data_IF_229365591993
#
_entry.id   IF_229365591993
#
_cell.length_a   1.000
_cell.length_b   1.000
_cell.length_c   1.000
_cell.angle_alpha   90.00
_cell.angle_beta   90.00
_cell.angle_gamma   90.00
#
_symmetry.space_group_name_H-M   'P 1'
#
loop_
_entity.id
_entity.type
_entity.pdbx_description
1 polymer ?
#
# COMPACT_ATOMS: atom_id res chain seq x y z
N UNK A 1 -28.54 -20.53 6.85
CA UNK A 1 -27.98 -19.77 5.43
C UNK A 1 -26.75 -18.92 5.33
N UNK A 2 -25.25 -19.54 4.92
CA UNK A 2 -24.56 -19.09 5.04
C UNK A 2 -23.92 -18.12 3.86
N UNK A 3 -23.87 -16.58 4.29
CA UNK A 3 -23.82 -15.39 3.11
C UNK A 3 -22.38 -14.88 3.49
N UNK A 4 -21.61 -15.86 2.81
CA UNK A 4 -20.06 -15.19 2.34
C UNK A 4 -20.08 -14.16 2.01
N UNK A 5 -19.87 -12.56 2.55
CA UNK A 5 -19.22 -11.46 2.38
C UNK A 5 -17.90 -11.04 2.46
N UNK A 6 -17.23 -11.63 1.03
CA UNK A 6 -15.62 -11.21 1.06
C UNK A 6 -15.78 -9.96 0.83
N UNK A 7 -14.62 -9.22 2.08
CA UNK A 7 -14.95 -8.47 1.89
C UNK A 7 -12.80 -7.95 1.65
N UNK A 8 -12.98 -7.39 0.25
CA UNK A 8 -11.92 -7.10 -0.05
C UNK A 8 -11.23 -6.09 0.35
N UNK A 9 -10.54 -5.84 1.43
CA UNK A 9 -9.80 -4.87 1.79
C UNK A 9 -8.43 -4.70 0.81
N UNK A 10 -9.19 -3.10 0.14
CA UNK A 10 -8.17 -2.22 -0.55
C UNK A 10 -7.05 -1.19 0.16
N UNK A 11 -5.89 -2.16 0.75
CA UNK A 11 -4.54 -1.33 1.62
C UNK A 11 -4.38 -0.36 0.52
N UNK A 12 -5.05 1.41 0.95
CA UNK A 12 -3.87 1.93 0.51
C UNK A 12 -2.48 2.28 1.09
N UNK A 13 -1.76 1.96 0.57
CA UNK A 13 -0.50 2.28 0.69
C UNK A 13 0.12 3.42 0.40
N UNK A 14 0.78 3.98 1.23
CA UNK A 14 1.70 5.54 0.99
C UNK A 14 2.55 5.13 -0.57
N UNK A 15 1.92 5.85 -1.58
CA UNK A 15 2.58 5.62 -2.56
C UNK A 15 3.26 6.56 -3.50
N UNK A 16 4.10 6.72 -3.20
CA UNK A 16 5.14 7.93 -4.20
C UNK A 16 4.39 8.29 -5.41
N UNK A 17 3.81 9.31 -5.74
CA UNK A 17 2.64 9.37 -6.70
C UNK A 17 3.79 9.60 -7.80
N UNK A 18 3.62 8.24 -8.34
CA UNK A 18 4.13 8.14 -10.03
C UNK A 18 3.56 9.30 -11.00
N UNK A 19 4.35 10.26 -11.52
CA UNK A 19 4.04 10.69 -12.41
C UNK A 19 2.45 10.43 -13.20
N UNK A 20 1.54 11.61 -14.23
CA UNK A 20 0.70 11.01 -14.79
C UNK A 20 1.40 10.42 -15.53
N UNK A 21 0.47 9.48 -16.51
CA UNK A 21 0.46 9.10 -17.75
C UNK A 21 -0.77 8.55 -18.32
N UNK A 22 -0.72 8.53 -19.95
CA UNK A 22 -1.13 7.51 -20.40
C UNK A 22 -1.36 6.28 -20.26
N UNK A 23 -2.94 6.14 -19.68
CA UNK A 23 -2.99 4.55 -19.93
C UNK A 23 -4.28 4.40 -21.05
N UNK A 24 -4.27 2.73 -21.83
CA UNK A 24 -5.06 2.93 -22.43
C UNK A 24 -5.60 1.00 -22.48
N UNK A 25 -6.81 1.31 -23.46
CA UNK A 25 -7.65 -0.24 -22.87
C UNK A 25 -6.93 -0.97 -24.06
N UNK A 26 -6.85 -2.61 -23.74
CA UNK A 26 -6.52 -3.84 -24.23
C UNK A 26 -6.75 -3.74 -25.50
N UNK A 27 -8.22 -3.05 -26.02
CA UNK A 27 -8.46 -2.97 -27.50
C UNK A 27 -8.14 -1.69 -28.08
N UNK A 28 -7.34 -0.72 -27.51
CA UNK A 28 -6.58 0.51 -27.62
C UNK A 28 -7.99 1.34 -28.03
N UNK A 29 -8.99 1.50 -27.97
CA UNK A 29 -10.38 1.89 -28.29
C UNK A 29 -10.96 3.49 -26.93
N UNK A 30 -9.89 3.26 -25.92
CA UNK A 30 -10.13 3.96 -25.39
C UNK A 30 -8.80 4.52 -24.33
N UNK A 31 -8.71 5.77 -23.98
CA UNK A 31 -7.45 6.45 -23.11
C UNK A 31 -7.67 6.92 -22.25
N UNK A 32 -7.20 7.22 -21.13
CA UNK A 32 -7.30 8.22 -19.83
C UNK A 32 -6.04 8.89 -19.42
N UNK A 33 -5.61 9.87 -18.52
CA UNK A 33 -4.75 9.81 -17.75
C UNK A 33 -4.66 9.86 -16.51
N UNK A 34 -3.74 9.54 -15.87
CA UNK A 34 -3.69 9.30 -14.48
C UNK A 34 -1.92 8.86 -13.85
N UNK A 35 -2.45 8.89 -12.48
CA UNK A 35 -1.40 8.69 -11.82
C UNK A 35 -1.41 6.75 -11.19
N UNK A 36 -0.41 6.30 -11.84
CA UNK A 36 -0.24 4.87 -10.40
C UNK A 36 -0.05 5.16 -8.95
N UNK A 37 -1.02 5.06 -8.59
CA UNK A 37 -1.32 4.74 -6.90
C UNK A 37 -0.41 3.40 -6.74
N UNK A 38 -2.09 2.13 -7.43
CA UNK A 38 -1.47 0.99 -6.55
C UNK A 38 -1.15 -0.07 -7.59
N UNK A 39 -0.41 -1.55 -7.18
CA UNK A 39 -0.62 -2.55 -8.34
C UNK A 39 -0.88 -3.16 -7.13
N UNK A 40 -1.84 -4.41 -7.16
CA UNK A 40 -2.20 -6.00 -6.28
C UNK A 40 -1.98 -7.11 -7.89
N UNK A 41 -0.66 -7.52 -7.37
CA UNK A 41 -0.33 -8.87 -8.44
C UNK A 41 -1.20 -10.05 -7.71
N UNK A 42 -1.57 -10.11 -6.67
CA UNK A 42 -2.82 -10.92 -6.52
C UNK A 42 -4.20 -11.27 -6.42
N UNK A 43 -4.23 -9.55 -6.78
CA UNK A 43 -6.13 -9.55 -7.07
C UNK A 43 -5.44 -9.33 -8.62
N UNK A 44 -4.59 -9.30 -9.37
CA UNK A 44 -3.89 -8.99 -10.81
C UNK A 44 -4.96 -7.21 -11.45
N UNK A 45 -5.17 -6.25 -10.21
CA UNK A 45 -5.79 -4.95 -10.31
C UNK A 45 -4.28 -3.89 -10.52
N UNK A 46 -5.11 -2.67 -11.28
CA UNK A 46 -4.32 -1.52 -10.99
C UNK A 46 -5.04 -0.41 -10.15
N UNK A 47 -4.71 0.49 -9.24
CA UNK A 47 -5.66 1.67 -8.62
C UNK A 47 -4.77 2.69 -9.02
N UNK A 48 -5.71 3.24 -10.12
CA UNK A 48 -4.92 5.36 -11.05
C UNK A 48 -5.73 6.03 -10.05
N UNK A 49 -5.28 6.78 -9.75
CA UNK A 49 -5.75 8.65 -9.60
C UNK A 49 -5.52 9.02 -10.86
N UNK A 50 -7.00 8.87 -11.27
CA UNK A 50 -7.20 10.14 -12.66
C UNK A 50 -7.41 11.80 -12.23
N UNK A 51 -7.39 12.59 -12.89
CA UNK A 51 -7.99 14.02 -13.35
C UNK A 51 -9.08 13.76 -12.35
N UNK A 52 -8.67 15.58 -11.66
CA UNK A 52 -10.28 15.46 -10.51
C UNK A 52 -9.75 15.13 -9.89
N UNK A 53 -8.92 13.93 -9.14
CA UNK A 53 -8.66 13.43 -7.62
C UNK A 53 -9.50 12.11 -7.84
N UNK A 54 -10.14 11.64 -9.19
CA UNK A 54 -11.34 10.25 -9.26
C UNK A 54 -10.03 9.33 -8.51
N UNK A 55 -10.10 8.22 -7.85
CA UNK A 55 -9.57 6.77 -7.92
C UNK A 55 -10.16 5.89 -8.41
N UNK A 56 -9.80 4.46 -9.48
CA UNK A 56 -10.05 3.82 -10.06
C UNK A 56 -9.51 2.77 -10.09
N UNK A 57 -10.26 1.87 -10.22
CA UNK A 57 -9.18 0.25 -9.90
C UNK A 57 -9.78 -0.54 -11.35
N UNK A 58 -8.65 -1.28 -11.94
CA UNK A 58 -9.02 -1.66 -13.38
C UNK A 58 -8.00 -3.03 -13.00
N UNK A 59 -8.94 -4.09 -13.90
CA UNK A 59 -8.13 -5.46 -14.15
C UNK A 59 -7.10 -5.28 -15.08
N UNK A 60 -5.73 -5.59 -14.80
CA UNK A 60 -4.73 -5.55 -15.24
C UNK A 60 -5.09 -6.43 -17.08
N UNK A 61 -5.40 -7.38 -17.07
CA UNK A 61 -6.07 -7.60 -18.26
C UNK A 61 -6.77 -6.31 -19.24
N UNK A 62 -7.45 -5.73 -19.04
CA UNK A 62 -8.21 -4.60 -19.62
C UNK A 62 -7.36 -3.74 -20.11
N UNK A 63 -5.80 -3.48 -19.68
CA UNK A 63 -5.20 -2.95 -20.31
C UNK A 63 -4.22 -3.32 -21.18
N UNK A 64 -3.67 -1.74 -22.22
CA UNK A 64 -2.64 -2.54 -23.21
C UNK A 64 -1.68 -3.19 -23.18
N UNK A 65 -1.38 -4.06 -23.96
CA UNK A 65 0.75 -4.27 -23.54
C UNK A 65 1.16 -3.13 -23.37
N UNK A 66 1.68 -2.60 -23.94
CA UNK A 66 2.45 -1.51 -23.26
C UNK A 66 2.33 -0.95 -21.70
N UNK A 67 1.04 -1.30 -21.29
CA UNK A 67 0.80 -0.58 -19.88
C UNK A 67 1.01 -1.58 -19.52
N UNK A 68 0.52 -3.07 -19.46
CA UNK A 68 0.96 -3.83 -18.62
C UNK A 68 2.35 -4.43 -18.58
N UNK A 69 3.15 -4.05 -19.73
CA UNK A 69 4.34 -4.64 -19.55
C UNK A 69 5.20 -2.76 -18.80
N UNK A 70 4.58 -1.94 -18.64
CA UNK A 70 4.67 -1.15 -17.75
C UNK A 70 4.86 -1.67 -15.68
N UNK A 71 3.71 -1.59 -15.91
CA UNK A 71 3.82 -2.29 -14.51
C UNK A 71 4.50 -3.74 -13.99
N UNK A 72 4.80 -4.32 -15.25
CA UNK A 72 5.75 -5.50 -14.51
C UNK A 72 7.01 -4.56 -14.25
N UNK A 73 7.81 -3.41 -14.99
CA UNK A 73 8.60 -2.76 -14.41
C UNK A 73 8.12 -1.97 -13.01
N UNK A 74 7.69 -1.28 -12.74
CA UNK A 74 6.89 -0.50 -11.86
C UNK A 74 6.85 -1.72 -10.60
N UNK A 75 6.39 -2.88 -11.01
CA UNK A 75 5.97 -3.72 -9.88
C UNK A 75 7.29 -4.23 -9.17
N UNK A 76 8.32 -4.49 -10.03
CA UNK A 76 9.67 -4.62 -9.49
C UNK A 76 10.48 -3.78 -8.48
N UNK A 77 10.09 -2.38 -9.05
CA UNK A 77 10.58 -1.41 -8.64
C UNK A 77 9.73 -1.33 -7.14
N UNK A 78 8.35 -1.63 -6.90
CA UNK A 78 7.86 -1.59 -5.56
C UNK A 78 8.31 -2.92 -4.92
N UNK A 79 8.15 -3.90 -5.22
CA UNK A 79 9.14 -5.05 -4.45
C UNK A 79 10.88 -4.39 -4.30
N UNK A 80 11.17 -4.01 -4.93
CA UNK A 80 12.72 -3.56 -5.11
C UNK A 80 12.47 -2.31 -3.71
N UNK A 81 11.78 -1.37 -3.86
CA UNK A 81 11.33 -0.77 -2.39
C UNK A 81 10.81 -1.19 -1.50
N UNK A 82 10.43 -2.30 -1.24
CA UNK A 82 9.79 -3.40 -0.01
C UNK A 82 10.79 -4.02 0.07
N UNK A 83 11.80 -4.44 -0.35
CA UNK A 83 13.22 -4.95 -0.29
C UNK A 83 14.30 -4.21 0.19
N UNK A 84 14.43 -3.31 -0.44
CA UNK A 84 15.43 -2.29 0.15
C UNK A 84 15.19 -1.01 1.44
N UNK A 85 14.50 -1.95 2.40
CA UNK A 85 14.28 -1.65 3.43
C UNK A 85 15.22 -2.05 4.37
N UNK A 86 16.90 -1.22 4.06
CA UNK A 86 17.98 -0.64 4.92
C UNK A 86 17.48 0.29 5.69
N UNK A 87 17.55 0.14 7.00
CA UNK A 87 17.18 1.22 8.42
C UNK A 87 16.53 2.66 7.98
N UNK A 88 15.47 2.46 8.22
CA UNK A 88 14.40 3.75 7.97
C UNK A 88 14.64 4.35 9.45
N UNK A 89 15.44 4.45 10.43
CA UNK A 89 15.40 4.98 11.55
C UNK A 89 14.91 6.57 10.87
N UNK A 90 14.67 7.37 9.80
CA UNK A 90 14.50 8.12 9.26
C UNK A 90 12.62 8.35 8.94
N UNK A 91 12.43 7.64 8.16
CA UNK A 91 10.89 7.30 7.86
C UNK A 91 9.95 7.79 8.98
N UNK A 92 10.02 7.04 10.26
CA UNK A 92 9.12 7.54 11.34
C UNK A 92 8.97 8.38 11.88
N UNK A 93 10.40 8.97 11.96
CA UNK A 93 10.19 10.13 12.53
C UNK A 93 9.92 11.93 12.32
N UNK A 94 9.48 11.76 10.51
CA UNK A 94 8.78 12.23 10.40
C UNK A 94 7.28 12.58 10.23
N UNK A 95 6.77 11.10 11.05
CA UNK A 95 5.65 11.56 10.99
C UNK A 95 4.82 11.07 12.66
N UNK A 96 3.62 11.82 12.79
CA UNK A 96 3.47 12.51 14.31
C UNK A 96 2.99 11.34 15.17
N UNK A 97 2.23 10.02 14.82
CA UNK A 97 2.43 8.75 15.10
C UNK A 97 3.55 8.25 15.27
N UNK A 98 4.36 7.74 14.48
CA UNK A 98 5.70 7.03 14.18
C UNK A 98 6.92 7.35 15.35
N UNK A 99 6.83 8.93 15.49
CA UNK A 99 8.02 9.13 16.19
C UNK A 99 8.01 8.84 17.91
N UNK A 100 6.60 8.81 17.92
CA UNK A 100 6.58 8.06 19.32
C UNK A 100 6.71 6.90 19.52
N UNK A 101 6.41 6.25 18.97
CA UNK A 101 7.35 4.17 18.45
C UNK A 101 8.59 3.61 18.84
N UNK A 102 9.52 5.09 18.33
CA UNK A 102 11.18 5.08 18.49
C UNK A 102 11.19 5.06 19.43
N UNK A 103 10.56 5.89 20.36
CA UNK A 103 11.35 5.74 22.07
C UNK A 103 11.27 4.54 23.01
N UNK A 104 11.80 4.12 23.66
CA UNK A 104 11.76 3.08 24.51
C UNK A 104 11.02 3.11 25.23
N UNK A 105 10.36 2.10 25.75
CA UNK A 105 9.01 1.54 26.80
C UNK A 105 8.07 1.82 26.25
N UNK A 106 7.54 2.39 24.61
CA UNK A 106 6.39 3.02 24.22
C UNK A 106 5.64 1.45 23.06
N UNK A 107 6.91 0.52 23.37
CA UNK A 107 6.59 -1.03 22.40
C UNK A 107 6.41 -1.93 23.25
N UNK A 108 5.63 -3.18 23.34
CA UNK A 108 5.46 -4.06 24.20
C UNK A 108 5.29 -4.95 23.09
N UNK A 109 5.55 -6.03 23.30
CA UNK A 109 5.55 -7.24 22.34
C UNK A 109 4.91 -8.57 23.24
N UNK A 110 3.85 -9.01 22.68
CA UNK A 110 3.53 -10.34 23.79
C UNK A 110 4.26 -11.33 23.46
N UNK A 111 4.40 -11.89 24.78
CA UNK A 111 5.66 -13.39 24.21
C UNK A 111 5.04 -13.82 25.37
N UNK A 112 4.35 -15.14 25.03
CA UNK A 112 3.25 -15.91 26.17
C UNK A 112 2.34 -15.59 26.14
N UNK A 113 2.12 -15.11 27.84
CA UNK A 113 1.42 -14.38 29.11
C UNK A 113 1.88 -13.22 29.35
N UNK A 114 3.51 -13.18 29.07
CA UNK A 114 3.74 -11.37 29.46
C UNK A 114 3.85 -10.75 28.16
N UNK A 115 4.01 -9.36 28.28
CA UNK A 115 4.46 -8.21 27.72
C UNK A 115 6.15 -7.57 28.38
N UNK A 116 6.71 -7.97 26.63
CA UNK A 116 8.23 -7.46 26.84
C UNK A 116 8.49 -6.74 25.95
N UNK A 117 9.15 -5.64 26.63
CA UNK A 117 9.86 -4.22 26.02
C UNK A 117 10.50 -4.40 24.23
N UNK A 118 9.57 -4.06 23.45
CA UNK A 118 10.39 -3.96 21.69
C UNK A 118 10.86 -2.61 21.53
N UNK A 119 11.32 -2.84 20.46
CA UNK A 119 12.31 -1.93 19.56
C UNK A 119 11.61 -2.77 18.05
N UNK A 120 11.35 -1.47 17.48
CA UNK A 120 11.26 -1.18 16.10
C UNK A 120 11.94 -1.68 14.99
N UNK A 121 12.74 -2.72 14.43
CA UNK A 121 13.68 -3.10 13.92
C UNK A 121 13.27 -2.60 12.26
N UNK A 122 11.89 -2.85 12.16
CA UNK A 122 11.26 -2.79 10.90
C UNK A 122 10.02 -1.37 10.52
N UNK A 123 10.14 -0.25 9.86
CA UNK A 123 8.86 0.38 10.02
C UNK A 123 7.73 -0.78 9.66
N UNK A 124 6.45 -0.65 10.24
CA UNK A 124 5.13 -1.34 9.43
C UNK A 124 4.67 -0.50 8.82
N UNK A 125 4.17 -0.99 7.63
CA UNK A 125 3.33 -0.86 6.59
C UNK A 125 1.86 -0.68 7.26
N UNK A 126 1.42 -0.96 8.11
CA UNK A 126 -0.15 -0.87 8.59
C UNK A 126 0.21 -0.51 10.47
N UNK A 127 -0.61 0.49 10.18
CA UNK A 127 -0.97 0.34 11.85
C UNK A 127 -2.49 0.23 12.34
N UNK A 128 -2.91 -0.92 13.08
CA UNK A 128 -4.26 -1.03 13.99
C UNK A 128 -4.43 -0.42 14.91
N UNK A 129 -5.57 0.83 14.78
CA UNK A 129 -5.89 1.53 16.52
C UNK A 129 -7.27 0.74 16.81
N UNK A 130 -6.76 0.47 17.89
CA UNK A 130 -7.86 0.04 18.78
C UNK A 130 -8.13 0.90 19.88
N UNK A 131 -9.38 1.45 20.09
CA UNK A 131 -10.17 1.56 21.39
C UNK A 131 -10.96 1.06 21.60
N UNK A 132 -10.98 0.68 23.17
CA UNK A 132 -12.09 0.35 24.19
C UNK A 132 -12.76 0.96 24.67
N UNK A 133 -13.75 1.41 24.87
CA UNK A 133 -14.74 2.79 25.59
C UNK A 133 -15.45 1.67 26.82
N UNK A 134 -14.22 2.05 27.82
CA UNK A 134 -15.00 1.17 29.02
C UNK A 134 -16.26 2.42 29.72
N UNK A 135 -17.73 1.76 29.22
CA UNK A 135 -19.01 2.07 29.68
C UNK A 135 -18.42 1.12 31.02
#
# INVERSE_FOLDING_TARGET
MKLLLLAASLAFICQVPLAARTWTSADGSKTFEGELRALSETAKTVTVLMEGGKIRTFAISLLSEADRNFLKKEGHKILLAASDGEGTGGTLQGQKIGNNLTKPGILSKVEGTSFAEHQLTKSPDYYIVYFSASW
#
